data_IF_346334527372
#
_entry.id   IF_346334527372
#
_cell.length_a   1.000
_cell.length_b   1.000
_cell.length_c   1.000
_cell.angle_alpha   90.00
_cell.angle_beta   90.00
_cell.angle_gamma   90.00
#
_symmetry.space_group_name_H-M   'P 1'
#
loop_
_entity.id
_entity.type
_entity.pdbx_description
1 polymer ?
#
# COMPACT_ATOMS: atom_id res chain seq x y z
N UNK A 1 -4.91 -91.07 60.55
CA UNK A 1 -5.92 -90.35 60.20
C UNK A 1 -6.93 -89.50 61.48
N UNK A 2 -6.50 -88.55 61.86
CA UNK A 2 -7.51 -87.51 62.64
C UNK A 2 -8.16 -87.17 61.93
N UNK A 3 -10.05 -87.48 62.30
CA UNK A 3 -11.01 -87.19 61.74
C UNK A 3 -11.05 -85.96 62.27
N UNK A 4 -11.62 -84.96 61.72
CA UNK A 4 -11.23 -83.38 61.91
C UNK A 4 -13.00 -83.36 63.14
N UNK A 5 -13.04 -83.02 63.83
CA UNK A 5 -14.45 -82.75 64.64
C UNK A 5 -15.23 -82.24 63.86
N UNK A 6 -16.24 -82.58 63.13
CA UNK A 6 -17.33 -82.04 62.28
C UNK A 6 -17.92 -80.70 62.65
N UNK A 7 -18.13 -80.31 64.29
CA UNK A 7 -18.61 -78.96 64.83
C UNK A 7 -17.51 -78.31 64.62
N UNK A 8 -16.21 -78.43 64.73
CA UNK A 8 -15.48 -77.71 64.06
C UNK A 8 -14.89 -77.30 62.96
N UNK A 9 -15.21 -78.85 62.14
CA UNK A 9 -15.33 -78.05 60.26
C UNK A 9 -16.36 -77.36 59.87
N UNK A 10 -17.52 -77.25 60.90
CA UNK A 10 -18.20 -76.59 60.54
C UNK A 10 -18.41 -74.81 60.97
N UNK A 11 -17.36 -74.83 61.80
CA UNK A 11 -17.41 -73.44 62.62
C UNK A 11 -16.05 -72.66 61.78
N UNK A 12 -15.08 -73.41 61.23
CA UNK A 12 -14.17 -72.35 60.45
C UNK A 12 -14.57 -72.37 58.76
N UNK A 13 -15.96 -73.15 58.42
CA UNK A 13 -16.39 -72.84 57.72
C UNK A 13 -17.35 -71.96 57.33
N UNK A 14 -18.32 -71.25 58.42
CA UNK A 14 -18.95 -70.64 58.84
C UNK A 14 -18.41 -69.44 59.22
N UNK A 15 -17.02 -69.16 60.13
CA UNK A 15 -15.83 -68.38 59.48
C UNK A 15 -15.26 -67.58 58.66
N UNK A 16 -14.90 -68.75 57.46
CA UNK A 16 -14.58 -68.59 56.37
C UNK A 16 -15.44 -67.24 55.58
N UNK A 17 -16.72 -68.50 55.18
CA UNK A 17 -17.58 -67.50 54.35
C UNK A 17 -17.67 -66.05 55.51
N UNK A 18 -17.87 -65.77 56.64
CA UNK A 18 -18.06 -64.59 57.28
C UNK A 18 -16.73 -63.51 56.84
N UNK A 19 -15.87 -64.13 56.55
CA UNK A 19 -14.94 -63.50 56.31
C UNK A 19 -14.19 -63.06 54.91
N UNK A 20 -14.57 -64.19 53.91
CA UNK A 20 -14.86 -63.58 52.64
C UNK A 20 -16.12 -62.73 52.45
N UNK A 21 -17.04 -62.60 53.02
CA UNK A 21 -17.93 -61.71 52.22
C UNK A 21 -17.54 -60.51 52.99
N UNK A 22 -17.19 -59.90 54.27
CA UNK A 22 -16.70 -59.18 54.81
C UNK A 22 -15.60 -58.30 54.12
N UNK A 23 -14.69 -59.61 53.13
CA UNK A 23 -13.39 -59.19 52.75
C UNK A 23 -13.94 -58.36 50.86
N UNK A 24 -14.88 -59.37 50.77
CA UNK A 24 -15.80 -58.84 49.08
C UNK A 24 -16.16 -57.54 49.23
N UNK A 25 -16.99 -56.90 50.74
CA UNK A 25 -17.94 -55.92 50.46
C UNK A 25 -16.92 -54.81 50.89
N UNK A 26 -15.74 -55.13 51.81
CA UNK A 26 -14.38 -54.06 51.77
C UNK A 26 -14.18 -53.85 50.05
N UNK A 27 -13.79 -54.78 49.51
CA UNK A 27 -12.93 -55.01 48.62
C UNK A 27 -13.95 -53.68 47.02
N UNK A 28 -15.37 -53.79 47.49
CA UNK A 28 -16.11 -53.64 46.29
C UNK A 28 -16.40 -52.19 46.82
N UNK A 29 -16.18 -52.20 47.88
CA UNK A 29 -16.62 -50.16 48.75
C UNK A 29 -15.35 -49.45 48.05
N UNK A 30 -14.27 -50.32 48.38
CA UNK A 30 -12.69 -49.99 47.78
C UNK A 30 -12.45 -48.94 46.54
N UNK A 31 -12.96 -50.08 45.57
CA UNK A 31 -13.17 -50.29 44.08
C UNK A 31 -13.88 -49.18 43.66
N UNK A 32 -14.98 -48.70 44.48
CA UNK A 32 -15.92 -47.88 43.88
C UNK A 32 -15.67 -46.63 44.27
N UNK A 33 -14.86 -46.34 45.87
CA UNK A 33 -14.04 -45.21 45.88
C UNK A 33 -13.21 -44.77 45.00
N UNK A 34 -12.56 -45.71 44.57
CA UNK A 34 -11.41 -45.47 43.04
C UNK A 34 -12.14 -45.03 42.38
N UNK A 35 -13.07 -45.50 41.90
CA UNK A 35 -14.06 -44.89 40.10
C UNK A 35 -14.42 -43.91 40.47
N UNK A 36 -14.88 -43.33 41.97
CA UNK A 36 -15.40 -42.15 42.15
C UNK A 36 -14.41 -40.84 42.04
N UNK A 37 -13.09 -41.30 42.68
CA UNK A 37 -11.77 -41.07 42.21
C UNK A 37 -11.45 -40.29 41.27
N UNK A 38 -11.63 -41.27 40.21
CA UNK A 38 -10.96 -41.52 38.64
C UNK A 38 -12.17 -40.38 38.20
N UNK A 39 -13.64 -40.07 38.48
CA UNK A 39 -14.34 -39.62 38.01
C UNK A 39 -14.17 -37.75 38.10
N UNK A 40 -13.66 -37.28 39.39
CA UNK A 40 -13.12 -36.27 39.74
C UNK A 40 -11.66 -36.10 38.67
N UNK A 41 -10.93 -36.47 39.00
CA UNK A 41 -9.39 -36.29 38.15
C UNK A 41 -10.01 -36.46 36.90
N UNK A 42 -10.93 -36.99 35.79
CA UNK A 42 -11.35 -36.82 34.73
C UNK A 42 -11.89 -35.58 34.52
N UNK A 43 -12.96 -35.15 35.58
CA UNK A 43 -13.68 -33.87 35.37
C UNK A 43 -12.74 -32.27 35.67
N UNK A 44 -11.40 -32.57 36.52
CA UNK A 44 -10.86 -31.75 36.89
C UNK A 44 -9.39 -31.63 35.56
N UNK A 45 -9.49 -32.64 34.48
CA UNK A 45 -9.14 -32.41 33.76
C UNK A 45 -9.73 -32.13 32.21
N UNK A 46 -10.93 -32.03 32.08
CA UNK A 46 -12.41 -31.79 31.35
C UNK A 46 -12.49 -30.16 31.23
N UNK A 47 -12.02 -29.94 32.89
CA UNK A 47 -12.77 -28.46 32.76
C UNK A 47 -11.38 -27.60 32.34
N UNK A 48 -9.47 -28.30 32.77
CA UNK A 48 -9.09 -27.70 32.56
C UNK A 48 -8.34 -27.57 31.31
N UNK A 49 -8.92 -28.64 29.94
CA UNK A 49 -9.38 -28.31 28.56
C UNK A 49 -10.34 -27.12 28.04
N UNK A 50 -11.37 -27.31 28.38
CA UNK A 50 -13.11 -26.65 27.91
C UNK A 50 -12.24 -25.01 28.48
N UNK A 51 -11.73 -24.74 29.46
CA UNK A 51 -10.56 -23.38 29.88
C UNK A 51 -9.69 -23.18 28.89
N UNK A 52 -8.66 -24.03 28.39
CA UNK A 52 -8.06 -23.90 27.59
C UNK A 52 -8.35 -23.84 25.61
N UNK A 53 -9.69 -24.14 25.74
CA UNK A 53 -9.89 -24.03 24.45
C UNK A 53 -10.94 -22.65 24.04
N UNK A 54 -11.44 -22.32 25.71
CA UNK A 54 -12.18 -21.10 25.28
C UNK A 54 -11.22 -19.59 25.23
N UNK A 55 -9.48 -19.72 25.93
CA UNK A 55 -8.50 -19.02 25.78
C UNK A 55 -8.01 -18.96 24.14
N UNK A 56 -8.09 -20.09 23.91
CA UNK A 56 -7.60 -20.77 22.17
C UNK A 56 -8.22 -20.05 21.32
N UNK A 57 -10.05 -19.98 21.51
CA UNK A 57 -10.74 -19.23 20.76
C UNK A 57 -10.65 -17.82 20.63
N UNK A 58 -10.48 -17.18 22.02
CA UNK A 58 -10.43 -16.05 22.06
C UNK A 58 -9.39 -15.44 21.50
N UNK A 59 -8.14 -16.14 21.35
CA UNK A 59 -6.79 -15.47 21.08
C UNK A 59 -6.98 -15.59 19.14
N UNK A 60 -7.42 -16.88 19.27
CA UNK A 60 -7.59 -17.24 17.04
C UNK A 60 -9.37 -16.04 17.03
N UNK A 61 -10.04 -15.59 17.46
CA UNK A 61 -10.67 -14.32 16.94
C UNK A 61 -10.03 -12.82 16.67
N UNK A 62 -9.20 -12.49 18.22
CA UNK A 62 -8.10 -11.49 17.89
C UNK A 62 -7.11 -11.76 16.80
N UNK A 63 -6.62 -12.91 16.20
CA UNK A 63 -5.63 -13.25 15.16
C UNK A 63 -5.97 -13.19 13.87
N UNK A 64 -7.70 -13.82 13.86
CA UNK A 64 -8.44 -13.37 12.35
C UNK A 64 -8.81 -12.17 11.83
N UNK A 65 -8.96 -11.29 13.56
CA UNK A 65 -9.27 -9.58 13.27
C UNK A 65 -8.41 -8.67 12.61
N UNK A 66 -6.79 -9.52 13.18
CA UNK A 66 -5.22 -8.83 12.12
C UNK A 66 -5.47 -9.21 11.09
N UNK A 67 -5.70 -10.08 10.62
CA UNK A 67 -5.83 -10.78 9.25
C UNK A 67 -6.77 -10.51 8.22
N UNK A 68 -7.21 -9.79 8.84
CA UNK A 68 -8.82 -8.91 8.30
C UNK A 68 -7.82 -7.68 7.87
N UNK A 69 -7.38 -6.90 9.02
CA UNK A 69 -6.57 -5.80 8.77
C UNK A 69 -5.71 -5.92 7.84
N UNK A 70 -4.78 -6.81 8.31
CA UNK A 70 -3.79 -6.83 6.92
C UNK A 70 -4.14 -7.10 6.10
N UNK A 71 -5.17 -7.45 5.44
CA UNK A 71 -5.55 -7.50 3.94
C UNK A 71 -5.72 -6.36 3.76
N UNK A 72 -6.84 -5.51 4.41
CA UNK A 72 -6.74 -4.10 4.10
C UNK A 72 -5.90 -3.27 3.85
N UNK A 73 -4.80 -3.48 4.72
CA UNK A 73 -3.19 -2.71 4.08
C UNK A 73 -2.73 -3.03 3.05
N UNK A 74 -2.68 -4.27 2.79
CA UNK A 74 -2.46 -4.72 1.70
C UNK A 74 -3.24 -3.90 0.28
N UNK A 75 -4.43 -3.85 0.74
CA UNK A 75 -5.85 -3.57 -0.59
C UNK A 75 -5.36 -1.68 -0.26
N UNK A 76 -4.80 -1.23 0.50
CA UNK A 76 -4.65 0.25 0.44
C UNK A 76 -3.48 0.61 -0.23
N UNK A 77 -1.54 -0.04 0.18
CA UNK A 77 -0.69 -0.24 -0.50
C UNK A 77 -0.84 -0.44 -1.60
N UNK A 78 -1.97 -1.47 -2.03
CA UNK A 78 -2.05 -1.65 -3.93
C UNK A 78 -2.24 -0.20 -4.31
N UNK A 79 -3.50 0.63 -3.55
CA UNK A 79 -4.29 1.57 -4.32
C UNK A 79 -3.09 2.63 -4.49
N UNK A 80 -2.22 2.95 -3.07
CA UNK A 80 -0.98 3.58 -3.06
C UNK A 80 -0.40 3.65 -4.30
N UNK A 81 0.17 2.29 -4.62
CA UNK A 81 0.92 1.51 -6.08
C UNK A 81 0.35 2.39 -7.02
N UNK A 82 -1.00 2.24 -7.66
CA UNK A 82 -2.01 2.64 -9.28
C UNK A 82 -1.01 3.97 -8.49
N UNK A 83 -1.76 5.07 -7.95
CA UNK A 83 -1.53 6.59 -7.54
C UNK A 83 0.09 6.55 -7.89
N UNK A 84 0.67 6.01 -7.73
CA UNK A 84 2.15 6.52 -8.19
C UNK A 84 2.58 5.85 -9.26
N UNK A 85 2.41 4.60 -10.29
CA UNK A 85 2.53 4.43 -11.08
C UNK A 85 1.51 5.32 -12.56
N UNK A 86 0.39 5.74 -11.75
CA UNK A 86 -0.34 7.01 -12.73
C UNK A 86 0.27 7.89 -12.84
N UNK A 87 0.91 8.62 -11.16
CA UNK A 87 1.65 9.45 -11.40
C UNK A 87 3.02 9.63 -12.61
N UNK A 88 3.50 8.66 -12.66
CA UNK A 88 4.73 8.43 -13.36
C UNK A 88 4.79 8.36 -14.57
N UNK A 89 3.41 7.57 -15.45
CA UNK A 89 2.68 7.33 -16.22
C UNK A 89 2.42 8.96 -16.84
N UNK A 90 1.60 9.62 -16.47
CA UNK A 90 1.77 11.31 -16.80
C UNK A 90 3.17 11.94 -17.03
N UNK A 91 3.69 11.47 -16.35
CA UNK A 91 5.24 12.47 -15.96
C UNK A 91 5.96 12.15 -17.19
N UNK A 92 6.16 10.90 -17.65
CA UNK A 92 6.24 10.77 -19.05
C UNK A 92 6.57 11.05 -19.97
N UNK A 93 4.78 12.09 -20.47
CA UNK A 93 4.12 12.89 -20.83
C UNK A 93 4.87 14.17 -21.16
N UNK A 94 5.80 14.58 -20.22
CA UNK A 94 6.06 15.93 -20.17
C UNK A 94 7.00 16.29 -21.21
N UNK A 95 7.57 16.96 -21.98
CA UNK A 95 8.92 17.46 -23.14
C UNK A 95 9.69 17.83 -21.70
N UNK A 96 11.12 17.10 -22.05
CA UNK A 96 12.27 17.33 -21.19
C UNK A 96 12.92 18.58 -21.54
N UNK A 97 13.12 19.77 -21.12
CA UNK A 97 13.73 20.48 -21.01
C UNK A 97 15.08 21.06 -19.70
N UNK A 98 16.16 20.64 -21.04
CA UNK A 98 17.47 20.66 -20.05
C UNK A 98 18.18 19.19 -19.95
N UNK A 99 18.99 18.80 -19.08
CA UNK A 99 19.33 17.60 -18.63
C UNK A 99 18.16 16.79 -18.07
N UNK A 100 17.93 15.54 -18.14
CA UNK A 100 16.87 14.68 -17.89
C UNK A 100 17.18 14.10 -16.44
N UNK A 101 18.77 14.39 -15.90
CA UNK A 101 19.14 13.42 -15.54
C UNK A 101 18.85 14.14 -13.47
N UNK A 102 17.99 14.77 -13.16
CA UNK A 102 18.12 16.17 -12.21
C UNK A 102 16.54 16.50 -11.83
N UNK A 103 15.74 15.84 -12.24
CA UNK A 103 13.96 15.41 -11.98
C UNK A 103 14.19 15.23 -10.87
N UNK A 104 13.65 15.86 -9.93
CA UNK A 104 13.33 15.36 -8.25
C UNK A 104 12.23 15.02 -8.10
N UNK A 105 11.56 15.37 -8.94
CA UNK A 105 10.40 14.76 -8.42
C UNK A 105 10.21 12.81 -8.97
N UNK A 106 10.76 13.23 -10.42
CA UNK A 106 10.78 11.78 -10.62
C UNK A 106 11.44 11.18 -9.83
N UNK A 107 12.76 11.29 -9.61
CA UNK A 107 13.47 10.37 -8.60
C UNK A 107 12.87 9.99 -7.44
N UNK A 108 12.02 10.86 -6.64
CA UNK A 108 11.21 10.80 -5.45
C UNK A 108 10.38 9.91 -5.67
N UNK A 109 8.98 9.86 -6.74
CA UNK A 109 8.51 9.25 -7.66
C UNK A 109 8.82 7.31 -7.68
N UNK A 110 10.27 7.41 -7.62
CA UNK A 110 10.53 5.69 -8.04
C UNK A 110 10.87 5.45 -6.97
N UNK A 111 11.65 6.33 -5.57
CA UNK A 111 11.95 5.88 -4.29
C UNK A 111 10.30 5.37 -3.41
N UNK A 112 9.57 6.22 -3.35
CA UNK A 112 7.82 5.70 -3.83
C UNK A 112 7.84 4.41 -4.03
N UNK A 113 7.81 4.42 -5.17
CA UNK A 113 7.61 3.03 -5.58
C UNK A 113 8.31 1.93 -5.42
N UNK A 114 9.71 1.96 -5.01
CA UNK A 114 10.62 0.93 -4.21
C UNK A 114 10.11 0.84 -3.15
N UNK A 115 9.81 1.66 -1.71
CA UNK A 115 9.04 1.55 -0.73
C UNK A 115 7.73 0.83 -0.69
N UNK A 116 6.94 0.86 -1.68
CA UNK A 116 5.30 0.93 -1.73
C UNK A 116 5.55 -0.62 -2.19
N UNK A 117 6.41 -1.25 -2.93
CA UNK A 117 6.64 -2.51 -3.24
C UNK A 117 7.26 -3.59 -2.02
N UNK A 118 8.26 -2.68 -2.04
CA UNK A 118 9.05 -3.33 -0.33
C UNK A 118 7.61 -3.97 1.16
N UNK A 119 7.22 -2.64 1.30
CA UNK A 119 5.92 -2.51 2.13
C UNK A 119 5.07 -4.01 1.63
N UNK A 120 4.68 -3.91 0.40
CA UNK A 120 3.85 -5.13 -0.02
C UNK A 120 4.12 -6.22 -0.06
N UNK A 121 5.77 -6.69 -0.48
CA UNK A 121 6.19 -7.85 0.10
C UNK A 121 6.36 -8.26 1.49
N UNK A 122 6.83 -7.07 2.42
CA UNK A 122 6.49 -7.91 4.01
C UNK A 122 4.92 -7.90 4.36
N UNK A 123 4.02 -7.08 3.88
CA UNK A 123 2.24 -7.49 4.13
C UNK A 123 2.31 -8.65 3.80
N UNK A 124 2.50 -9.42 2.55
CA UNK A 124 2.43 -10.64 2.24
C UNK A 124 3.30 -11.67 2.74
N UNK A 125 4.19 -11.51 3.36
CA UNK A 125 5.07 -12.48 4.26
C UNK A 125 4.27 -12.84 5.33
N UNK A 126 4.18 -11.38 6.22
CA UNK A 126 2.90 -11.53 7.19
C UNK A 126 2.06 -12.19 7.20
N UNK A 127 1.08 -12.01 5.91
CA UNK A 127 -0.23 -13.01 5.65
C UNK A 127 0.23 -14.48 5.67
N UNK A 128 1.19 -14.76 5.09
CA UNK A 128 1.77 -16.19 5.10
C UNK A 128 1.99 -16.76 6.53
N UNK A 129 2.67 -15.46 7.57
CA UNK A 129 2.85 -16.02 9.45
C UNK A 129 1.72 -16.33 9.92
N UNK A 130 0.78 -15.53 9.23
CA UNK A 130 -0.82 -15.26 10.54
C UNK A 130 -1.17 -16.78 9.57
N UNK A 131 -1.29 -16.82 8.56
CA UNK A 131 -2.70 -18.36 8.00
C UNK A 131 -1.82 -19.51 8.45
N UNK A 132 -0.50 -19.86 8.28
CA UNK A 132 0.12 -20.84 9.53
C UNK A 132 0.05 -20.87 10.72
N UNK A 133 0.12 -19.74 11.41
CA UNK A 133 -0.67 -19.43 12.84
C UNK A 133 -1.67 -19.89 13.07
N UNK A 134 -3.14 -19.64 12.37
CA UNK A 134 -4.56 -19.81 12.21
C UNK A 134 -4.15 -21.53 11.84
N UNK A 135 -3.51 -22.23 11.11
CA UNK A 135 -3.51 -23.35 10.83
C UNK A 135 -3.07 -24.65 12.13
N UNK A 136 -2.14 -24.20 13.08
CA UNK A 136 -1.37 -24.31 13.91
C UNK A 136 -2.92 -24.12 15.30
N UNK A 137 -3.54 -23.02 15.39
CA UNK A 137 -4.13 -23.29 16.56
C UNK A 137 -5.51 -24.26 16.03
N UNK A 138 -5.64 -24.48 14.76
CA UNK A 138 -6.86 -25.11 14.36
C UNK A 138 -6.52 -26.74 14.81
N UNK A 139 -5.01 -27.26 14.68
CA UNK A 139 -4.44 -28.54 15.14
C UNK A 139 -4.45 -28.46 16.54
N UNK A 140 -3.96 -27.54 17.11
CA UNK A 140 -3.83 -27.15 18.48
C UNK A 140 -5.62 -27.50 19.58
N UNK A 141 -6.45 -27.00 18.41
CA UNK A 141 -8.56 -27.18 19.23
C UNK A 141 -8.50 -28.33 18.35
N UNK A 142 -8.03 -29.15 17.75
CA UNK A 142 -8.77 -30.03 17.41
C UNK A 142 -8.26 -31.32 18.31
N UNK A 143 -6.96 -31.15 18.62
CA UNK A 143 -6.12 -32.00 19.62
C UNK A 143 -7.10 -31.97 20.99
N UNK A 144 -7.06 -30.54 21.18
CA UNK A 144 -8.18 -30.91 22.36
C UNK A 144 -9.67 -31.35 22.66
N UNK A 145 -9.54 -30.66 21.52
CA UNK A 145 -11.75 -31.72 21.53
C UNK A 145 -11.61 -32.90 21.48
N UNK A 146 -10.74 -33.67 20.91
CA UNK A 146 -10.75 -35.28 21.18
C UNK A 146 -10.30 -35.80 22.33
N UNK A 147 -9.36 -34.95 23.23
CA UNK A 147 -9.15 -35.53 24.38
C UNK A 147 -10.20 -35.17 25.45
N UNK A 148 -10.91 -33.82 25.12
CA UNK A 148 -12.06 -33.82 25.93
C UNK A 148 -13.35 -34.70 25.62
N UNK A 149 -13.40 -34.92 24.52
CA UNK A 149 -14.62 -35.94 24.35
C UNK A 149 -14.31 -37.52 24.47
N UNK A 150 -12.99 -37.76 24.73
CA UNK A 150 -12.64 -38.78 25.40
C UNK A 150 -12.98 -39.14 26.54
N UNK A 151 -12.52 -38.17 27.38
CA UNK A 151 -12.75 -38.23 28.76
C UNK A 151 -14.21 -37.83 29.19
N UNK A 152 -15.18 -37.52 28.28
CA UNK A 152 -16.42 -37.49 28.61
C UNK A 152 -17.02 -38.61 28.34
N UNK A 153 -16.33 -39.14 27.16
CA UNK A 153 -16.72 -40.83 27.14
C UNK A 153 -16.41 -41.62 28.45
N UNK A 154 -15.19 -41.52 29.19
CA UNK A 154 -14.44 -42.41 29.84
C UNK A 154 -15.53 -41.87 31.11
N UNK A 155 -15.90 -40.65 31.53
CA UNK A 155 -16.42 -39.90 32.92
C UNK A 155 -18.08 -40.68 33.12
N UNK A 156 -18.73 -41.22 31.71
CA UNK A 156 -19.77 -41.69 31.34
C UNK A 156 -19.71 -42.97 31.48
N UNK A 157 -18.55 -44.41 31.72
CA UNK A 157 -18.54 -45.29 31.66
C UNK A 157 -18.23 -45.52 33.38
N UNK A 158 -17.19 -44.35 33.94
CA UNK A 158 -16.83 -44.74 35.18
C UNK A 158 -17.82 -44.57 36.73
N UNK A 159 -18.92 -43.36 35.87
CA UNK A 159 -19.97 -43.14 36.71
C UNK A 159 -21.26 -44.51 36.56
N UNK A 160 -20.90 -44.94 35.38
CA UNK A 160 -22.07 -46.05 35.29
C UNK A 160 -21.71 -47.24 36.17
N UNK A 161 -20.30 -47.41 36.15
CA UNK A 161 -19.46 -48.96 36.90
C UNK A 161 -19.64 -48.56 38.32
N UNK A 162 -19.68 -47.56 38.84
CA UNK A 162 -18.98 -46.16 40.30
C UNK A 162 -20.99 -47.09 40.59
N UNK A 163 -21.82 -46.95 39.70
CA UNK A 163 -23.77 -46.98 39.98
C UNK A 163 -23.81 -48.64 40.28
N UNK A 164 -23.25 -49.40 39.29
CA UNK A 164 -23.37 -51.16 39.70
C UNK A 164 -22.90 -51.47 40.81
N UNK A 165 -22.21 -50.67 41.71
CA UNK A 165 -22.26 -51.19 42.84
C UNK A 165 -23.06 -50.63 44.04
N UNK A 166 -23.54 -49.95 43.67
CA UNK A 166 -24.93 -49.60 44.88
C UNK A 166 -26.15 -50.03 43.89
N UNK A 167 -26.58 -50.16 42.86
CA UNK A 167 -27.79 -50.72 42.14
C UNK A 167 -27.28 -52.22 41.31
N UNK A 168 -27.85 -52.95 42.20
CA UNK A 168 -27.68 -54.13 41.74
C UNK A 168 -28.53 -54.60 40.73
N UNK A 169 -29.38 -53.83 40.03
CA UNK A 169 -30.31 -54.03 38.81
C UNK A 169 -29.62 -53.77 37.58
N UNK A 170 -28.15 -53.00 37.39
CA UNK A 170 -26.97 -52.54 36.71
C UNK A 170 -26.49 -53.42 36.54
N UNK A 171 -26.13 -54.43 37.08
CA UNK A 171 -25.43 -55.73 36.97
C UNK A 171 -25.97 -56.56 36.21
N UNK A 172 -25.59 -56.74 34.96
CA UNK A 172 -26.42 -57.43 33.81
C UNK A 172 -25.96 -58.92 34.82
N UNK A 173 -26.98 -59.81 34.25
CA UNK A 173 -27.08 -61.66 35.04
C UNK A 173 -26.85 -62.07 33.42
N UNK A 174 -25.62 -62.76 33.47
CA UNK A 174 -25.22 -63.68 32.18
C UNK A 174 -26.46 -64.51 31.74
N UNK A 175 -26.44 -64.71 30.87
CA UNK A 175 -27.05 -65.62 30.49
C UNK A 175 -26.76 -67.31 30.66
N UNK A 176 -26.11 -67.34 31.36
CA UNK A 176 -25.84 -68.63 32.18
C UNK A 176 -25.93 -68.63 33.44
N UNK A 177 -27.01 -67.62 33.79
CA UNK A 177 -27.50 -67.78 35.08
C UNK A 177 -25.93 -67.60 36.08
N UNK A 178 -26.59 -67.65 37.82
CA UNK A 178 -25.48 -67.21 38.95
C UNK A 178 -24.07 -68.29 38.69
N UNK A 179 -24.33 -69.35 37.87
CA UNK A 179 -22.94 -70.12 37.48
C UNK A 179 -22.05 -69.14 37.04
N UNK A 180 -21.41 -68.35 37.37
CA UNK A 180 -20.18 -67.76 37.20
C UNK A 180 -19.03 -68.89 36.60
N UNK A 181 -18.84 -69.54 35.99
CA UNK A 181 -17.41 -69.90 35.71
C UNK A 181 -16.28 -68.97 35.86
N UNK A 182 -15.36 -69.24 36.63
CA UNK A 182 -13.92 -68.42 36.43
C UNK A 182 -13.71 -68.24 34.82
N UNK A 183 -14.45 -66.92 34.29
CA UNK A 183 -13.92 -66.74 33.26
C UNK A 183 -12.76 -65.54 33.95
N UNK A 184 -11.48 -66.22 32.79
CA UNK A 184 -10.41 -64.80 32.76
C UNK A 184 -11.19 -63.88 31.93
N UNK A 185 -10.80 -62.58 33.01
CA UNK A 185 -11.79 -61.56 32.38
C UNK A 185 -11.50 -61.31 30.84
N UNK A 186 -12.37 -60.38 30.47
CA UNK A 186 -12.13 -59.99 28.88
C UNK A 186 -10.78 -59.75 28.74
N UNK A 187 -9.79 -60.01 27.32
CA UNK A 187 -8.96 -59.51 27.13
C UNK A 187 -8.62 -58.50 27.59
N UNK A 188 -7.46 -57.96 28.12
CA UNK A 188 -7.51 -56.59 28.32
C UNK A 188 -6.70 -56.14 27.25
N UNK A 189 -6.71 -54.93 26.87
CA UNK A 189 -5.95 -54.24 25.43
C UNK A 189 -4.77 -53.37 26.38
N UNK A 190 -3.46 -53.15 25.78
CA UNK A 190 -3.02 -52.27 26.66
C UNK A 190 -3.33 -51.48 27.19
N UNK A 191 -3.52 -51.00 28.68
CA UNK A 191 -3.58 -49.74 29.70
C UNK A 191 -2.56 -49.04 29.40
N UNK A 192 -3.04 -47.71 29.66
CA UNK A 192 -2.12 -46.66 29.94
C UNK A 192 -1.85 -46.64 31.31
N UNK A 193 -0.20 -46.08 31.54
CA UNK A 193 -0.28 -45.55 33.22
C UNK A 193 -1.01 -44.23 33.77
N UNK A 194 -1.32 -44.24 34.99
CA UNK A 194 -1.70 -42.82 35.63
C UNK A 194 -0.77 -41.81 34.96
N UNK A 195 0.43 -41.94 35.11
CA UNK A 195 1.22 -40.58 34.90
C UNK A 195 1.60 -40.72 33.45
N UNK A 196 1.38 -41.70 32.09
CA UNK A 196 1.14 -41.45 31.31
C UNK A 196 -0.44 -40.75 30.80
N UNK A 197 -1.17 -41.16 31.36
CA UNK A 197 -2.62 -40.75 30.99
C UNK A 197 -2.91 -38.95 31.60
N UNK A 198 -1.83 -38.76 32.62
CA UNK A 198 -1.74 -37.28 33.09
C UNK A 198 -0.87 -36.83 32.09
N UNK A 199 0.24 -36.96 31.81
CA UNK A 199 1.12 -36.47 31.08
C UNK A 199 0.56 -36.10 29.41
N UNK A 200 -0.16 -36.85 29.07
CA UNK A 200 -0.91 -36.56 27.43
C UNK A 200 -1.93 -35.74 27.50
N UNK A 201 -2.88 -35.40 28.49
CA UNK A 201 -3.14 -34.38 28.50
C UNK A 201 -2.11 -33.02 28.92
N UNK A 202 -1.47 -32.92 29.88
CA UNK A 202 -0.30 -31.74 30.05
C UNK A 202 0.59 -31.52 28.51
N UNK A 203 0.47 -32.47 28.15
CA UNK A 203 1.35 -31.56 26.78
C UNK A 203 0.35 -30.87 25.64
N UNK A 204 -0.82 -31.77 25.19
CA UNK A 204 -1.62 -31.05 24.31
C UNK A 204 -2.47 -29.79 25.09
N UNK A 205 -2.43 -29.61 26.37
CA UNK A 205 -2.70 -28.34 26.63
C UNK A 205 -1.30 -27.02 27.27
N UNK A 206 -0.40 -27.59 26.95
CA UNK A 206 1.09 -26.90 26.68
C UNK A 206 1.38 -26.70 25.05
N UNK A 207 0.65 -27.50 24.23
CA UNK A 207 0.88 -27.16 22.99
C UNK A 207 -0.17 -26.44 22.47
N UNK A 208 -1.23 -26.24 22.82
CA UNK A 208 -2.55 -25.35 22.68
C UNK A 208 -1.74 -23.52 22.92
N UNK A 209 -1.47 -23.48 25.01
CA UNK A 209 -0.93 -22.46 25.57
C UNK A 209 0.89 -21.70 24.31
N UNK A 210 1.55 -22.72 23.68
CA UNK A 210 2.10 -21.92 22.76
C UNK A 210 2.14 -21.39 21.81
N UNK A 211 0.77 -21.94 21.16
CA UNK A 211 0.01 -21.84 19.99
C UNK A 211 -0.36 -20.68 20.33
N UNK A 212 -1.15 -19.78 21.41
CA UNK A 212 -1.82 -18.58 22.18
C UNK A 212 -0.69 -17.62 21.97
N UNK A 213 0.48 -17.86 22.72
CA UNK A 213 1.60 -17.24 23.07
C UNK A 213 2.30 -17.12 21.75
N UNK A 214 2.28 -17.63 20.61
CA UNK A 214 2.81 -17.76 19.36
C UNK A 214 1.70 -16.37 18.33
N UNK A 215 0.62 -16.34 18.70
CA UNK A 215 -0.59 -15.61 18.09
C UNK A 215 -0.45 -14.35 18.65
N UNK A 216 -0.05 -14.39 19.83
CA UNK A 216 0.18 -12.94 20.38
C UNK A 216 1.14 -12.25 19.82
N UNK A 217 2.36 -12.93 19.57
CA UNK A 217 3.68 -12.53 19.09
C UNK A 217 3.48 -11.89 17.91
N UNK A 218 2.69 -12.99 17.13
CA UNK A 218 2.57 -12.37 15.66
C UNK A 218 1.56 -10.96 15.79
N UNK A 219 0.51 -10.82 16.73
CA UNK A 219 -0.18 -10.04 16.77
C UNK A 219 0.20 -8.33 17.23
N UNK A 220 1.51 -8.43 18.13
CA UNK A 220 2.20 -7.56 17.91
C UNK A 220 2.93 -7.20 17.34
N UNK A 221 3.72 -8.07 16.36
CA UNK A 221 4.69 -7.75 15.54
C UNK A 221 3.54 -7.25 14.39
N UNK A 222 2.42 -7.28 14.03
CA UNK A 222 1.78 -7.05 13.16
C UNK A 222 1.38 -5.81 12.81
N UNK A 223 0.88 -5.52 14.46
CA UNK A 223 0.72 -3.90 14.82
C UNK A 223 1.79 -2.75 14.64
N UNK A 224 2.66 -3.75 15.33
CA UNK A 224 4.09 -2.58 14.87
C UNK A 224 4.54 -2.76 13.41
N UNK A 225 4.67 -3.23 12.65
CA UNK A 225 4.93 -3.09 11.44
C UNK A 225 3.98 -2.28 10.24
N UNK A 226 2.79 -2.77 10.70
CA UNK A 226 2.02 -2.07 9.83
C UNK A 226 1.64 -0.52 10.03
N UNK A 227 1.53 0.05 11.29
CA UNK A 227 2.00 1.35 11.53
C UNK A 227 3.59 1.77 10.81
N UNK A 228 4.76 1.24 11.57
CA UNK A 228 6.04 1.78 10.75
C UNK A 228 5.78 2.13 8.87
N UNK A 229 5.06 1.09 8.40
CA UNK A 229 5.19 0.91 7.02
C UNK A 229 4.04 2.15 6.83
N UNK A 230 3.01 2.44 6.99
CA UNK A 230 2.31 3.36 7.10
C UNK A 230 2.62 4.47 6.91
N UNK A 231 3.45 4.76 8.25
CA UNK A 231 4.28 6.40 9.01
C UNK A 231 5.12 6.21 7.72
N UNK A 232 6.02 5.34 7.03
CA UNK A 232 7.01 5.62 6.27
C UNK A 232 6.46 5.91 4.52
N UNK A 233 5.56 5.14 4.29
CA UNK A 233 4.86 5.36 2.87
C UNK A 233 3.97 6.72 2.86
N UNK A 234 3.62 7.01 4.15
CA UNK A 234 3.01 8.57 4.48
C UNK A 234 3.86 10.04 4.23
N UNK A 235 5.06 9.64 5.15
CA UNK A 235 6.40 10.47 4.83
C UNK A 235 6.38 10.52 3.49
N UNK A 236 6.93 9.30 2.60
CA UNK A 236 7.72 10.15 1.59
C UNK A 236 6.18 10.47 0.50
N UNK A 237 5.24 10.12 0.56
CA UNK A 237 4.12 10.66 -0.06
C UNK A 237 3.79 11.80 0.21
N UNK A 238 4.08 12.62 1.70
CA UNK A 238 4.45 14.17 2.05
C UNK A 238 5.35 15.10 1.32
N UNK A 239 7.14 14.42 1.14
CA UNK A 239 7.80 14.40 0.60
C UNK A 239 7.76 14.88 -1.23
N UNK A 240 7.82 13.78 -2.03
CA UNK A 240 6.79 14.14 -3.31
C UNK A 240 6.22 15.35 -3.42
N UNK A 241 5.01 15.39 -2.65
CA UNK A 241 3.57 16.45 -2.70
C UNK A 241 4.55 17.98 -2.58
N UNK A 242 5.63 17.70 -1.58
CA UNK A 242 6.59 18.98 -1.53
C UNK A 242 7.31 19.40 -2.25
N UNK A 243 8.34 18.34 -3.14
CA UNK A 243 8.75 18.92 -4.74
C UNK A 243 8.01 18.75 -5.86
N UNK A 244 6.72 18.20 -5.95
CA UNK A 244 5.22 18.67 -6.61
C UNK A 244 5.30 20.18 -6.53
N UNK A 245 5.04 20.88 -5.47
CA UNK A 245 4.90 21.98 -4.61
C UNK A 245 5.78 22.99 -5.60
N UNK A 246 7.06 22.68 -5.23
CA UNK A 246 8.71 23.17 -5.42
C UNK A 246 8.86 23.44 -7.15
N UNK A 247 8.24 22.01 -7.58
CA UNK A 247 8.36 22.53 -9.32
C UNK A 247 7.21 23.29 -10.25
N UNK A 248 6.12 22.89 -9.47
CA UNK A 248 4.92 23.85 -9.49
C UNK A 248 5.36 25.71 -9.57
N UNK A 249 5.86 25.66 -8.76
CA UNK A 249 6.47 27.10 -8.51
C UNK A 249 7.62 27.54 -9.17
N UNK A 250 8.56 26.53 -9.64
CA UNK A 250 9.80 27.41 -10.50
C UNK A 250 9.20 27.15 -11.75
N UNK A 251 7.87 26.54 -12.38
CA UNK A 251 7.26 26.24 -13.79
C UNK A 251 6.31 27.55 -13.39
N UNK A 252 5.90 28.21 -12.90
CA UNK A 252 5.39 29.16 -12.96
C UNK A 252 5.72 30.68 -13.00
N UNK A 253 7.17 30.94 -12.67
CA UNK A 253 8.49 31.80 -12.64
C UNK A 253 8.73 31.69 -13.78
N UNK A 254 8.81 30.40 -14.74
CA UNK A 254 9.55 30.63 -15.85
C UNK A 254 8.35 30.95 -16.62
N UNK A 255 7.55 30.40 -16.59
CA UNK A 255 6.19 31.05 -17.24
C UNK A 255 5.77 32.33 -17.41
N UNK A 256 6.33 32.78 -16.13
CA UNK A 256 5.61 34.71 -16.37
C UNK A 256 7.12 35.24 -16.70
N UNK A 257 8.12 35.13 -16.76
CA UNK A 257 9.71 35.35 -17.25
C UNK A 257 9.28 35.11 -18.66
N UNK A 258 8.98 34.55 -19.43
CA UNK A 258 8.28 34.13 -20.49
C UNK A 258 7.57 34.83 -20.83
N UNK A 259 6.55 34.88 -20.59
CA UNK A 259 5.18 35.66 -20.96
C UNK A 259 5.97 37.22 -20.99
N UNK A 260 6.79 37.82 -20.37
CA UNK A 260 7.49 38.89 -20.11
C UNK A 260 8.51 39.13 -21.19
N UNK A 261 9.04 37.79 -21.71
CA UNK A 261 9.78 38.03 -22.82
C UNK A 261 8.82 38.13 -24.16
N UNK A 262 8.09 37.69 -24.25
CA UNK A 262 7.40 37.44 -25.68
C UNK A 262 6.93 39.24 -25.59
N UNK A 263 6.03 39.23 -24.42
CA UNK A 263 5.14 40.97 -24.40
C UNK A 263 6.77 41.84 -24.64
N UNK A 264 8.15 41.89 -24.80
CA UNK A 264 8.82 42.74 -24.66
C UNK A 264 9.03 42.92 -26.10
N UNK A 265 8.86 41.30 -26.92
CA UNK A 265 9.74 41.06 -28.68
C UNK A 265 8.24 41.77 -29.21
N UNK A 266 7.17 41.68 -28.47
CA UNK A 266 5.85 42.23 -29.39
C UNK A 266 6.21 43.48 -29.26
N UNK A 267 6.57 44.61 -28.80
CA UNK A 267 6.54 45.96 -28.20
C UNK A 267 8.18 46.33 -29.47
N UNK A 268 9.37 45.56 -29.37
CA UNK A 268 10.08 45.67 -30.72
C UNK A 268 9.36 45.34 -31.49
N UNK A 269 8.85 44.58 -32.11
CA UNK A 269 7.95 44.82 -33.45
C UNK A 269 7.47 45.22 -33.55
N UNK A 270 6.41 45.80 -32.87
CA UNK A 270 5.80 47.13 -33.09
C UNK A 270 6.52 48.32 -33.19
N UNK A 271 7.66 48.54 -32.68
CA UNK A 271 8.77 49.88 -33.10
C UNK A 271 9.23 49.47 -34.30
N UNK A 272 9.18 48.61 -34.53
CA UNK A 272 10.20 47.92 -36.06
C UNK A 272 9.53 48.75 -37.26
N UNK A 273 7.51 48.29 -36.78
CA UNK A 273 6.69 48.52 -37.87
C UNK A 273 6.45 49.77 -38.04
N UNK A 274 6.28 50.39 -36.69
CA UNK A 274 6.28 52.14 -37.13
C UNK A 274 7.17 52.58 -37.53
N UNK A 275 8.60 52.33 -37.88
CA UNK A 275 9.84 52.53 -38.21
C UNK A 275 9.78 52.58 -40.00
N UNK A 276 9.19 51.58 -40.31
CA UNK A 276 9.46 50.80 -41.63
C UNK A 276 8.11 51.57 -42.39
N UNK A 277 7.11 52.29 -41.40
CA UNK A 277 6.20 53.20 -42.33
C UNK A 277 6.22 54.02 -42.62
N UNK A 278 7.07 54.71 -40.86
CA UNK A 278 7.76 56.13 -41.65
C UNK A 278 8.47 55.98 -42.65
N UNK A 279 9.80 55.37 -42.59
CA UNK A 279 10.60 55.26 -43.91
C UNK A 279 10.14 55.06 -45.01
N UNK A 280 8.65 54.54 -45.00
CA UNK A 280 7.97 54.25 -46.39
C UNK A 280 7.19 56.01 -46.54
N UNK A 281 6.87 56.41 -45.80
CA UNK A 281 6.00 57.26 -45.94
C UNK A 281 7.09 58.64 -46.60
N UNK A 282 8.13 58.41 -45.97
CA UNK A 282 9.24 59.45 -46.21
C UNK A 282 10.02 58.86 -47.55
N UNK A 283 10.17 58.05 -48.11
CA UNK A 283 10.15 57.85 -49.61
C UNK A 283 9.16 58.49 -49.95
N UNK A 284 8.16 58.33 -50.12
CA UNK A 284 6.92 58.87 -50.64
C UNK A 284 6.73 60.13 -51.42
N UNK A 285 6.90 60.70 -49.66
CA UNK A 285 7.04 61.99 -49.81
C UNK A 285 8.40 63.05 -50.71
N UNK A 286 8.94 61.89 -50.78
CA UNK A 286 10.47 62.25 -51.12
C UNK A 286 10.11 62.66 -53.14
N UNK A 287 9.45 61.67 -53.20
CA UNK A 287 9.15 61.12 -54.88
C UNK A 287 9.07 62.76 -55.85
N UNK A 288 7.66 63.63 -55.35
CA UNK A 288 7.45 64.82 -55.66
C UNK A 288 8.57 65.93 -56.32
N UNK A 289 9.15 66.02 -54.70
CA UNK A 289 10.42 67.03 -55.22
C UNK A 289 11.38 66.59 -56.26
N UNK A 290 11.96 64.95 -56.14
CA UNK A 290 12.54 64.50 -56.88
C UNK A 290 12.09 64.94 -58.42
N UNK A 291 10.68 64.56 -58.52
CA UNK A 291 9.97 64.60 -60.42
C UNK A 291 9.94 65.97 -60.35
N UNK A 292 10.17 67.19 -59.60
CA UNK A 292 9.82 68.37 -59.99
C UNK A 292 11.47 69.02 -60.50
N UNK A 293 12.79 68.61 -59.53
CA UNK A 293 13.74 68.70 -59.55
C UNK A 293 14.43 67.92 -61.27
N UNK A 294 14.04 66.64 -61.74
CA UNK A 294 14.23 66.60 -62.93
C UNK A 294 13.69 66.71 -64.42
N UNK A 295 12.50 67.13 -63.61
CA UNK A 295 11.63 68.05 -64.65
C UNK A 295 12.32 69.42 -64.85
N UNK A 296 12.69 70.34 -64.19
CA UNK A 296 13.30 71.48 -64.16
C UNK A 296 14.66 71.54 -64.62
N UNK A 297 15.54 70.16 -64.90
CA UNK A 297 16.79 69.73 -65.16
C UNK A 297 16.67 69.32 -66.97
N UNK A 298 15.49 68.52 -66.78
CA UNK A 298 15.20 68.13 -68.45
C UNK A 298 14.74 69.97 -69.35
N UNK A 299 14.23 70.48 -68.64
CA UNK A 299 13.91 71.76 -69.27
C UNK A 299 14.68 72.65 -69.43
N UNK A 300 15.67 73.15 -68.07
CA UNK A 300 16.94 73.80 -68.68
C UNK A 300 17.78 72.78 -69.62
N UNK A 301 17.68 71.38 -69.66
CA UNK A 301 18.73 71.16 -71.11
C UNK A 301 18.22 71.49 -72.53
N UNK A 302 17.12 72.01 -72.52
CA UNK A 302 16.14 72.35 -73.95
C UNK A 302 16.74 73.75 -74.24
N UNK A 303 17.97 74.52 -74.03
CA UNK A 303 18.01 75.80 -73.82
C UNK A 303 19.18 75.92 -74.97
N UNK A 304 18.90 76.60 -76.06
CA UNK A 304 19.84 76.36 -77.07
C UNK A 304 20.92 77.32 -77.13
N UNK A 305 22.07 76.72 -77.66
CA UNK A 305 23.57 77.56 -77.94
C UNK A 305 24.19 77.87 -76.97
N UNK A 306 25.00 79.06 -76.78
CA UNK A 306 25.41 79.75 -75.10
C UNK A 306 24.67 79.92 -74.01
N UNK A 307 22.93 79.70 -74.15
CA UNK A 307 22.36 79.50 -73.53
C UNK A 307 22.09 78.46 -72.36
N UNK A 308 22.88 77.44 -72.94
CA UNK A 308 22.72 76.55 -72.63
C UNK A 308 24.18 76.13 -71.38
N UNK A 309 23.71 77.41 -70.41
CA UNK A 309 24.88 78.01 -69.56
C UNK A 309 24.57 77.37 -68.30
N UNK A 310 25.72 76.98 -67.50
CA UNK A 310 26.25 75.96 -66.46
C UNK A 310 26.28 77.03 -65.38
N UNK A 311 24.94 77.77 -65.13
CA UNK A 311 25.11 79.02 -64.16
C UNK A 311 24.77 78.74 -62.33
N UNK A 312 24.94 79.16 -61.59
CA UNK A 312 24.37 79.22 -60.21
C UNK A 312 23.09 78.27 -59.95
N UNK A 313 21.88 78.47 -60.85
CA UNK A 313 20.92 77.75 -60.52
C UNK A 313 21.03 76.44 -61.19
N UNK A 314 21.68 76.28 -62.16
CA UNK A 314 22.37 74.96 -63.14
C UNK A 314 22.93 73.95 -61.79
N UNK A 315 24.50 74.61 -60.77
CA UNK A 315 24.37 73.61 -60.20
C UNK A 315 23.57 73.48 -59.13
N UNK A 316 22.77 74.05 -58.60
CA UNK A 316 22.32 74.32 -57.52
C UNK A 316 21.04 72.85 -57.56
N UNK A 317 20.36 73.10 -58.90
CA UNK A 317 19.54 72.13 -59.10
C UNK A 317 19.98 70.83 -59.30
N UNK A 318 21.51 70.99 -59.81
CA UNK A 318 22.23 69.45 -59.89
C UNK A 318 22.51 68.76 -58.29
N UNK A 319 23.04 69.83 -57.71
CA UNK A 319 23.22 69.66 -56.11
C UNK A 319 22.22 68.69 -55.19
N UNK A 320 20.48 69.14 -55.85
CA UNK A 320 18.98 69.48 -55.20
C UNK A 320 19.35 67.53 -55.57
N UNK A 321 19.34 67.40 -56.89
CA UNK A 321 18.97 66.04 -57.30
C UNK A 321 20.08 64.90 -56.89
N UNK A 322 21.30 65.43 -56.89
CA UNK A 322 22.40 64.11 -55.97
C UNK A 322 21.61 64.54 -54.54
N UNK A 323 21.45 64.97 -53.60
CA UNK A 323 21.04 65.20 -52.25
C UNK A 323 19.60 63.91 -52.63
N UNK A 324 18.65 64.74 -53.47
CA UNK A 324 17.40 63.92 -53.31
C UNK A 324 17.72 62.08 -53.42
N UNK A 325 18.67 62.21 -54.41
CA UNK A 325 19.00 60.75 -54.99
C UNK A 325 19.80 59.78 -53.83
N UNK A 326 20.44 60.59 -53.47
CA UNK A 326 21.56 59.94 -52.03
C UNK A 326 20.27 59.67 -50.78
N UNK A 327 19.15 60.51 -50.96
CA UNK A 327 18.41 60.11 -49.15
C UNK A 327 17.71 59.20 -49.84
N UNK A 328 17.52 59.04 -51.01
CA UNK A 328 16.39 58.05 -51.40
C UNK A 328 17.22 56.34 -50.91
N UNK A 329 17.99 56.36 -51.75
CA UNK A 329 19.33 54.91 -51.73
C UNK A 329 19.17 54.83 -50.26
N UNK A 330 19.65 55.74 -49.42
CA UNK A 330 19.63 55.54 -47.90
C UNK A 330 18.38 55.32 -47.31
N UNK A 331 17.50 55.74 -47.88
CA UNK A 331 16.14 55.27 -46.78
C UNK A 331 15.42 53.88 -47.45
N UNK A 332 15.70 53.59 -48.90
CA UNK A 332 15.41 52.15 -49.23
C UNK A 332 16.40 51.11 -48.83
N UNK A 333 17.67 51.56 -48.18
CA UNK A 333 18.74 50.54 -48.05
C UNK A 333 18.34 50.71 -46.34
N UNK A 334 17.86 51.42 -45.80
CA UNK A 334 17.51 51.70 -44.09
C UNK A 334 15.90 50.72 -44.53
N UNK A 335 15.57 51.07 -44.82
CA UNK A 335 13.77 50.33 -45.45
C UNK A 335 13.84 48.41 -45.61
N UNK A 336 14.55 47.94 -46.07
CA UNK A 336 15.28 47.04 -45.95
C UNK A 336 16.19 45.88 -45.35
N UNK A 337 16.79 46.96 -44.63
CA UNK A 337 17.63 46.56 -42.82
C UNK A 337 16.56 46.50 -42.12
N UNK A 338 15.55 47.43 -41.69
CA UNK A 338 14.66 47.74 -40.78
C UNK A 338 13.75 46.10 -41.24
N UNK A 339 13.31 45.77 -42.61
CA UNK A 339 12.49 44.90 -42.55
C UNK A 339 13.31 43.59 -41.88
N UNK A 340 14.64 43.12 -42.46
CA UNK A 340 14.91 42.17 -42.12
C UNK A 340 15.53 42.00 -40.32
N UNK A 341 15.53 43.11 -39.42
CA UNK A 341 15.73 43.39 -38.12
C UNK A 341 14.29 42.74 -37.49
N UNK A 342 13.34 43.09 -38.53
CA UNK A 342 11.75 42.88 -37.98
C UNK A 342 11.85 41.05 -38.39
N UNK A 343 12.18 41.02 -39.17
CA UNK A 343 11.74 39.51 -39.59
C UNK A 343 12.92 38.58 -38.52
N UNK A 344 13.86 39.04 -38.33
CA UNK A 344 14.39 38.43 -37.01
C UNK A 344 13.81 38.40 -35.58
N UNK A 345 13.12 39.14 -35.31
CA UNK A 345 12.54 39.85 -34.36
C UNK A 345 11.28 38.71 -34.03
N UNK A 346 10.49 38.62 -35.18
CA UNK A 346 9.69 37.76 -35.58
C UNK A 346 10.37 36.49 -35.48
N UNK A 347 11.19 35.82 -35.55
CA UNK A 347 12.05 34.39 -35.48
C UNK A 347 11.97 34.25 -33.98
N UNK A 348 12.31 35.57 -33.63
CA UNK A 348 13.38 35.16 -32.12
C UNK A 348 11.78 35.43 -30.87
N UNK A 349 10.49 35.85 -31.06
CA UNK A 349 9.37 36.13 -30.73
C UNK A 349 8.73 34.00 -30.97
N UNK A 350 8.49 33.69 -31.99
CA UNK A 350 8.10 32.65 -32.23
C UNK A 350 9.38 31.60 -31.44
N UNK A 351 10.38 31.83 -31.57
CA UNK A 351 10.91 30.70 -30.53
C UNK A 351 10.67 30.52 -29.00
N UNK A 352 10.66 32.16 -28.30
CA UNK A 352 10.29 32.27 -27.28
C UNK A 352 8.64 31.85 -26.36
N UNK A 353 8.00 31.98 -27.85
CA UNK A 353 6.46 31.33 -27.57
C UNK A 353 6.43 29.78 -27.60
N UNK A 354 7.62 29.22 -28.39
CA UNK A 354 7.56 27.58 -28.63
C UNK A 354 7.74 27.03 -26.91
N UNK A 355 8.50 27.88 -26.38
CA UNK A 355 8.97 27.50 -25.52
C UNK A 355 7.80 27.76 -24.42
N UNK A 356 7.47 28.57 -24.33
CA UNK A 356 6.27 29.08 -23.25
C UNK A 356 5.10 27.98 -23.75
N UNK A 357 5.19 27.70 -24.68
CA UNK A 357 3.62 26.73 -25.10
C UNK A 357 3.80 25.49 -24.33
N UNK A 358 5.58 25.21 -24.54
CA UNK A 358 6.25 23.83 -23.43
C UNK A 358 6.01 24.19 -21.66
N UNK A 359 6.10 25.59 -21.65
CA UNK A 359 6.33 25.00 -20.06
C UNK A 359 5.06 25.39 -19.46
N UNK A 360 3.94 25.76 -20.30
CA UNK A 360 2.44 25.89 -19.95
C UNK A 360 1.60 24.23 -19.92
N UNK A 361 2.13 23.35 -21.02
CA UNK A 361 1.99 22.13 -20.89
C UNK A 361 2.71 21.23 -19.47
N UNK A 362 3.34 21.49 -19.72
CA UNK A 362 4.23 20.84 -18.33
C UNK A 362 3.59 21.57 -17.09
N UNK A 363 3.35 22.11 -16.53
CA UNK A 363 3.69 23.20 -16.05
C UNK A 363 1.31 22.06 -15.57
N UNK A 364 0.77 22.23 -16.78
CA UNK A 364 -0.70 21.71 -16.43
C UNK A 364 -0.78 20.38 -16.28
N UNK A 365 -0.01 19.55 -16.36
CA UNK A 365 0.91 18.04 -15.84
C UNK A 365 1.10 17.95 -14.56
N UNK A 366 2.10 18.98 -14.22
CA UNK A 366 2.42 18.68 -13.01
C UNK A 366 1.53 19.37 -11.37
N UNK A 367 0.87 20.39 -11.65
CA UNK A 367 0.14 21.29 -10.94
C UNK A 367 -2.03 20.83 -11.27
N UNK A 368 -2.22 20.28 -12.13
CA UNK A 368 -3.89 19.78 -12.60
C UNK A 368 -3.75 18.68 -12.81
N UNK A 369 -3.03 17.74 -13.16
CA UNK A 369 -3.27 16.41 -12.82
C UNK A 369 -2.29 15.33 -12.58
N UNK A 370 -1.22 15.74 -12.34
CA UNK A 370 -0.73 15.28 -10.95
C UNK A 370 -1.17 15.17 -9.83
N UNK A 371 -1.47 16.51 -9.23
CA UNK A 371 -2.28 16.91 -8.00
C UNK A 371 -3.02 16.77 -7.50
N UNK A 372 -4.11 16.18 -9.03
CA UNK A 372 -5.54 15.49 -9.01
C UNK A 372 -5.02 14.04 -8.70
N UNK A 373 -4.62 13.29 -8.98
CA UNK A 373 -3.87 12.06 -9.04
C UNK A 373 -3.85 12.00 -7.26
N UNK A 374 -2.45 12.31 -6.58
CA UNK A 374 -2.06 12.24 -5.75
C UNK A 374 -3.06 12.53 -4.59
N UNK A 375 -4.95 13.17 -4.75
CA UNK A 375 -5.92 13.02 -3.78
C UNK A 375 -6.18 12.26 -3.50
N UNK A 376 -5.94 11.18 -4.44
CA UNK A 376 -6.65 9.74 -4.35
C UNK A 376 -5.35 8.85 -3.14
N UNK A 377 -4.17 9.61 -3.03
CA UNK A 377 -3.34 8.34 -2.28
C UNK A 377 -3.63 8.35 -0.74
N UNK A 378 -3.79 6.97 -0.55
CA UNK A 378 -4.31 6.86 0.97
C UNK A 378 -4.18 7.10 2.43
N UNK A 379 -4.86 7.75 2.85
CA UNK A 379 -4.00 8.29 4.16
C UNK A 379 -3.44 7.41 5.44
N UNK A 380 -2.75 7.63 5.94
CA UNK A 380 -1.99 6.76 6.73
C UNK A 380 -2.99 5.62 8.16
N UNK A 381 -4.01 6.28 8.13
CA UNK A 381 -5.38 5.56 8.62
C UNK A 381 -5.61 3.98 7.94
N UNK A 382 -5.58 4.58 6.63
CA UNK A 382 -6.03 3.57 5.56
C UNK A 382 -5.00 2.64 5.22
N UNK A 383 -3.89 3.29 5.66
CA UNK A 383 -2.54 1.98 4.86
C UNK A 383 -2.51 1.21 6.40
N UNK A 384 -2.65 2.10 7.65
CA UNK A 384 -2.85 0.91 8.30
C UNK A 384 -3.93 -0.31 8.84
N UNK A 385 -5.03 -0.44 7.41
CA UNK A 385 -5.91 -0.94 7.61
C UNK A 385 -7.40 -0.82 8.08
N UNK A 386 -7.25 0.75 9.02
CA UNK A 386 -8.46 1.06 9.31
C UNK A 386 -9.47 1.68 8.38
N UNK A 387 -11.07 1.75 8.78
CA UNK A 387 -11.57 2.35 7.44
C UNK A 387 -11.94 3.79 8.26
N UNK A 388 -11.87 4.70 7.06
CA UNK A 388 -11.96 6.13 7.23
C UNK A 388 -13.82 6.14 7.35
N UNK A 389 -13.84 6.09 8.23
CA UNK A 389 -15.99 6.51 8.52
C UNK A 389 -16.12 7.88 7.31
N UNK A 390 -16.61 7.12 6.03
CA UNK A 390 -17.48 8.46 5.40
C UNK A 390 -18.38 9.24 6.72
N UNK A 391 -17.96 10.32 6.44
CA UNK A 391 -18.78 11.89 6.92
C UNK A 391 -19.49 12.05 5.90
#
# INVERSE_FOLDING_TARGET
MEYDDPNEVLRLARLSVKEANMKAIRMQNQTTQQLVQRIKDLKYWSSEIDRELQDLNEENQDLNRCFKRLSRCLQSTTGAGKCNEACLAVRRKKVQIGDATNDRVDIELHKEKDLISDCQKQLKELSNLVEKQLDANEVAKKTLMRDWTLKQEAIALDHRSAAMGTDVKLAARTPDGDRLEYRDGAPLHRMSEYPEWVENTAINLNQAARARVHSRKITQRLAQSTREMAQQMRSEAITVEGLLKDSCKTWQEWRDSLHAQVGAKDKEIKTADAAINEIQMALKQKGSPLQVALSRQTQRGLRPGIELCNDKAQHALHAELMNLKSSLLSLEHQLDRARESRKKLESDRFKIHRKLEICEQNLAIDNEILRSIRTSYPQEIQLSGFLVSEN
#
